data_IF_146118838077
#
_entry.id   IF_146118838077
#
_cell.length_a   1.000
_cell.length_b   1.000
_cell.length_c   1.000
_cell.angle_alpha   90.00
_cell.angle_beta   90.00
_cell.angle_gamma   90.00
#
_symmetry.space_group_name_H-M   'P 1'
#
loop_
_entity.id
_entity.type
_entity.pdbx_description
1 polymer ?
#
# COMPACT_ATOMS: atom_id res chain seq x y z
N UNK A 1 20.40 50.24 42.08
CA UNK A 1 19.07 49.44 41.06
C UNK A 1 19.19 49.64 39.73
N UNK A 2 19.22 48.81 39.23
CA UNK A 2 19.26 48.63 37.48
C UNK A 2 19.70 47.59 36.86
N UNK A 3 20.77 47.38 37.68
CA UNK A 3 22.01 46.49 37.13
C UNK A 3 21.23 44.94 36.96
N UNK A 4 21.01 44.37 38.08
CA UNK A 4 20.11 42.92 38.08
C UNK A 4 19.07 42.84 36.50
N UNK A 5 18.16 44.03 36.58
CA UNK A 5 17.01 44.29 34.88
C UNK A 5 17.63 43.88 33.89
N UNK A 6 19.00 44.34 33.35
CA UNK A 6 19.24 44.39 32.14
C UNK A 6 20.06 43.23 31.71
N UNK A 7 20.93 42.56 33.24
CA UNK A 7 21.56 41.14 33.08
C UNK A 7 20.06 40.26 32.75
N UNK A 8 19.03 40.11 33.02
CA UNK A 8 18.33 39.56 32.99
C UNK A 8 17.61 39.46 31.47
N UNK A 9 17.37 40.80 31.07
CA UNK A 9 17.08 40.90 29.68
C UNK A 9 18.08 40.37 28.31
N UNK A 10 19.20 40.65 29.05
CA UNK A 10 20.05 40.12 27.91
C UNK A 10 19.88 37.95 27.92
N UNK A 11 20.11 38.02 29.02
CA UNK A 11 20.00 36.39 29.45
C UNK A 11 18.78 35.80 28.45
N UNK A 12 17.56 36.74 28.65
CA UNK A 12 16.47 36.21 27.73
C UNK A 12 16.47 36.33 26.29
N UNK A 13 17.60 37.27 25.92
CA UNK A 13 17.39 37.77 24.45
C UNK A 13 18.47 36.89 23.50
N UNK A 14 19.26 35.56 24.44
CA UNK A 14 20.25 34.77 24.24
C UNK A 14 19.40 33.28 24.03
N UNK A 15 18.56 33.21 24.74
CA UNK A 15 17.53 32.31 24.57
C UNK A 15 16.68 32.01 23.35
N UNK A 16 16.76 33.37 22.81
CA UNK A 16 15.40 33.00 21.54
C UNK A 16 16.36 32.82 20.25
N UNK A 17 17.28 33.54 20.61
CA UNK A 17 17.99 33.21 19.37
C UNK A 17 18.83 32.10 18.81
N UNK A 18 18.60 30.71 19.72
CA UNK A 18 18.99 29.51 19.37
C UNK A 18 18.26 29.07 19.03
N UNK A 19 16.84 28.97 18.52
CA UNK A 19 16.10 28.03 17.82
C UNK A 19 15.81 28.55 16.33
N UNK A 20 16.65 28.76 15.58
CA UNK A 20 16.82 28.67 14.27
C UNK A 20 17.78 27.96 13.14
N UNK A 21 17.49 26.25 13.96
CA UNK A 21 17.47 25.37 12.80
C UNK A 21 17.08 25.99 11.60
N UNK A 22 17.77 25.72 10.62
CA UNK A 22 17.33 25.92 9.58
C UNK A 22 17.36 24.44 8.99
N UNK A 23 16.68 23.87 9.38
CA UNK A 23 15.94 22.55 8.08
C UNK A 23 16.11 22.96 6.82
N UNK A 24 17.51 22.72 6.63
CA UNK A 24 17.44 22.57 5.31
C UNK A 24 16.71 20.99 5.27
N UNK A 25 15.82 21.06 4.62
CA UNK A 25 14.75 19.70 3.96
C UNK A 25 15.86 19.81 2.73
N UNK A 26 16.75 18.99 2.47
CA UNK A 26 17.16 18.60 1.51
C UNK A 26 15.69 17.44 0.59
N UNK A 27 15.38 18.21 -0.14
CA UNK A 27 14.36 17.50 -1.08
C UNK A 27 15.40 16.90 -1.85
N UNK A 28 15.90 15.53 -0.88
CA UNK A 28 16.01 14.57 -1.78
C UNK A 28 14.72 14.45 -2.94
N UNK A 29 15.01 14.77 -4.27
CA UNK A 29 14.31 14.19 -5.17
C UNK A 29 14.46 12.77 -5.32
N UNK A 30 13.01 12.17 -4.58
CA UNK A 30 12.94 11.10 -4.75
C UNK A 30 12.50 10.40 -6.07
N UNK A 31 12.59 9.23 -6.22
CA UNK A 31 12.44 8.75 -7.53
C UNK A 31 11.27 7.81 -7.74
N UNK A 32 9.94 7.95 -8.75
CA UNK A 32 9.45 7.39 -8.27
C UNK A 32 9.23 5.61 -8.86
N UNK A 33 9.39 4.61 -8.15
CA UNK A 33 9.60 3.37 -9.23
C UNK A 33 8.19 2.82 -9.73
N UNK A 34 9.01 2.55 -11.22
CA UNK A 34 7.91 1.58 -11.81
C UNK A 34 8.41 -0.31 -11.75
N UNK A 35 7.81 -1.10 -12.19
CA UNK A 35 7.73 -2.67 -11.57
C UNK A 35 8.93 -2.77 -12.87
N UNK A 36 8.72 -2.22 -13.86
CA UNK A 36 10.08 -2.89 -14.88
C UNK A 36 11.31 -2.53 -14.46
N UNK A 37 11.71 -1.31 -13.62
CA UNK A 37 12.67 -1.13 -13.01
C UNK A 37 13.32 -1.93 -12.08
N UNK A 38 12.40 -2.49 -11.14
CA UNK A 38 12.37 -3.30 -10.18
C UNK A 38 13.04 -4.36 -10.54
N UNK A 39 11.88 -5.35 -11.69
CA UNK A 39 12.14 -6.34 -12.38
C UNK A 39 13.60 -6.63 -13.30
N UNK A 40 14.08 -5.50 -13.00
CA UNK A 40 15.40 -5.63 -13.44
C UNK A 40 16.57 -5.75 -12.92
N UNK A 41 16.34 -5.08 -11.47
CA UNK A 41 16.91 -5.58 -10.31
C UNK A 41 17.38 -6.27 -9.58
N UNK A 42 15.62 -6.98 -9.29
CA UNK A 42 15.58 -8.17 -8.42
C UNK A 42 14.40 -9.30 -9.12
N UNK A 43 14.63 -10.38 -9.10
CA UNK A 43 14.08 -11.44 -9.12
C UNK A 43 13.00 -11.83 -8.56
N UNK A 44 13.02 -11.31 -7.68
CA UNK A 44 11.57 -11.76 -6.72
C UNK A 44 11.19 -10.59 -5.65
N UNK A 45 10.03 -10.21 -5.29
CA UNK A 45 9.59 -9.60 -4.21
C UNK A 45 8.48 -10.34 -3.23
N UNK A 46 8.85 -10.43 -1.94
CA UNK A 46 8.23 -11.19 -0.72
C UNK A 46 7.67 -10.05 -0.23
N UNK A 47 6.38 -10.37 0.86
CA UNK A 47 6.05 -9.60 1.92
C UNK A 47 5.11 -10.11 2.11
N UNK A 48 4.12 -8.93 3.10
CA UNK A 48 2.75 -8.77 3.79
C UNK A 48 2.49 -8.06 3.62
N UNK A 49 0.92 -7.64 4.43
CA UNK A 49 -0.03 -6.41 4.20
C UNK A 49 -1.16 -6.73 4.79
N UNK A 50 -2.44 -6.23 4.90
CA UNK A 50 -3.66 -6.12 5.56
C UNK A 50 -4.63 -5.26 4.57
N UNK A 51 -5.53 -6.19 4.30
CA UNK A 51 -6.75 -6.07 3.53
C UNK A 51 -7.78 -5.54 4.23
N UNK A 52 -8.60 -4.29 4.30
CA UNK A 52 -9.21 -3.91 5.20
C UNK A 52 -10.53 -3.07 4.55
N UNK A 53 -11.66 -3.33 4.99
CA UNK A 53 -13.08 -3.21 5.07
C UNK A 53 -13.54 -2.25 6.11
N UNK A 54 -14.64 -0.99 5.60
CA UNK A 54 -15.12 0.01 6.54
C UNK A 54 -16.63 0.26 6.03
N UNK A 55 -17.43 0.66 7.03
CA UNK A 55 -18.60 0.97 6.61
C UNK A 55 -19.81 -0.36 6.69
N UNK A 56 -20.50 -0.75 5.48
CA UNK A 56 -21.59 -1.50 5.96
C UNK A 56 -21.03 -2.93 6.74
N UNK A 57 -19.64 -3.59 6.17
CA UNK A 57 -18.99 -4.67 6.67
C UNK A 57 -18.00 -4.22 7.12
N UNK A 58 -17.31 -4.61 8.25
CA UNK A 58 -15.98 -4.12 9.00
C UNK A 58 -15.23 -5.59 9.06
N UNK A 59 -14.30 -5.88 8.63
CA UNK A 59 -13.30 -6.74 8.18
C UNK A 59 -11.22 -6.13 8.13
N UNK A 60 -11.31 -7.11 8.51
CA UNK A 60 -9.28 -6.55 8.31
C UNK A 60 -8.98 -7.81 8.07
N UNK A 61 -8.34 -8.69 6.96
CA UNK A 61 -7.73 -9.86 6.70
C UNK A 61 -6.14 -9.26 6.15
N UNK A 62 -5.40 -9.48 7.23
CA UNK A 62 -3.86 -10.15 7.05
C UNK A 62 -3.40 -10.95 5.53
N UNK A 63 -2.71 -10.06 4.61
CA UNK A 63 -1.88 -11.26 4.02
C UNK A 63 -0.60 -11.25 3.82
N UNK A 64 -0.05 -12.49 3.30
CA UNK A 64 1.64 -12.63 2.82
C UNK A 64 1.10 -12.69 1.73
N UNK A 65 2.54 -12.68 0.45
CA UNK A 65 2.57 -12.44 -0.87
C UNK A 65 3.81 -12.45 -1.54
N UNK A 66 4.20 -13.46 -2.16
CA UNK A 66 5.20 -13.47 -3.10
C UNK A 66 4.73 -13.20 -4.60
N UNK A 67 5.71 -12.53 -5.51
CA UNK A 67 6.05 -12.36 -6.89
C UNK A 67 6.99 -12.08 -7.41
N UNK A 68 7.42 -13.21 -9.03
CA UNK A 68 8.77 -13.24 -9.19
C UNK A 68 7.83 -13.59 -10.88
N UNK A 69 8.86 -12.93 -11.23
CA UNK A 69 8.33 -13.18 -13.48
C UNK A 69 7.01 -12.71 -13.59
N UNK A 70 5.89 -13.66 -14.27
CA UNK A 70 5.00 -13.85 -14.55
C UNK A 70 4.10 -14.09 -13.27
N UNK A 71 4.65 -14.75 -11.77
CA UNK A 71 3.97 -15.17 -10.91
C UNK A 71 3.59 -14.65 -9.50
N UNK A 72 2.44 -14.47 -9.45
CA UNK A 72 2.18 -14.00 -8.15
C UNK A 72 1.36 -14.57 -7.41
N UNK A 73 1.25 -14.54 -5.82
CA UNK A 73 0.32 -15.62 -4.90
C UNK A 73 0.18 -14.21 -3.88
N UNK A 74 -1.16 -14.55 -3.30
CA UNK A 74 -1.27 -13.28 -2.46
C UNK A 74 -1.92 -14.61 -1.28
N UNK A 75 -1.79 -14.72 -0.30
CA UNK A 75 -2.68 -15.32 0.64
C UNK A 75 -3.39 -14.64 1.88
N UNK A 76 -4.80 -14.65 1.78
CA UNK A 76 -5.28 -13.85 3.21
C UNK A 76 -5.64 -14.61 3.99
N UNK A 77 -5.13 -14.25 5.58
CA UNK A 77 -5.16 -15.02 6.82
C UNK A 77 -6.68 -14.43 7.47
N UNK A 78 -7.25 -15.13 8.13
CA UNK A 78 -8.45 -15.10 8.85
C UNK A 78 -7.72 -14.20 10.23
N UNK A 79 -8.08 -13.47 11.21
CA UNK A 79 -7.64 -13.14 12.62
C UNK A 79 -7.22 -13.72 13.58
N UNK A 80 -7.21 -15.63 12.82
CA UNK A 80 -6.36 -16.38 13.85
C UNK A 80 -4.95 -16.62 12.84
N UNK A 81 -4.57 -15.90 11.83
CA UNK A 81 -3.59 -16.21 11.47
C UNK A 81 -3.58 -17.81 10.27
N UNK A 82 -4.81 -18.25 10.57
CA UNK A 82 -5.06 -19.36 9.05
C UNK A 82 -5.16 -18.82 8.09
N UNK A 83 -4.46 -19.67 6.88
CA UNK A 83 -4.99 -19.27 5.83
C UNK A 83 -6.32 -19.81 5.25
N UNK A 84 -7.20 -18.84 4.42
CA UNK A 84 -8.69 -18.32 4.25
C UNK A 84 -8.66 -18.22 2.97
N UNK A 85 -8.31 -17.38 2.05
CA UNK A 85 -8.45 -17.50 0.57
C UNK A 85 -6.67 -16.55 -0.30
N UNK A 86 -6.82 -17.39 -1.13
CA UNK A 86 -5.73 -17.29 -2.01
C UNK A 86 -5.89 -16.52 -3.54
N UNK A 87 -4.92 -15.68 -3.47
CA UNK A 87 -5.10 -15.40 -5.52
C UNK A 87 -3.73 -15.89 -6.47
N UNK A 88 -4.23 -16.17 -7.05
CA UNK A 88 -2.88 -17.32 -8.06
C UNK A 88 -3.03 -16.13 -9.25
N UNK A 89 -2.01 -15.29 -9.72
CA UNK A 89 -2.13 -14.26 -10.95
C UNK A 89 -0.91 -15.20 -11.64
N UNK A 90 -1.09 -15.65 -12.86
CA UNK A 90 -0.03 -15.46 -13.81
C UNK A 90 -0.13 -15.44 -15.30
N UNK A 91 0.37 -14.40 -15.68
CA UNK A 91 0.50 -14.32 -17.18
C UNK A 91 -0.94 -13.02 -16.67
N UNK A 92 -1.81 -13.56 -17.81
CA UNK A 92 -3.43 -13.11 -18.02
C UNK A 92 -4.04 -13.37 -16.99
N UNK A 93 -4.12 -14.54 -16.47
CA UNK A 93 -4.85 -15.37 -15.81
C UNK A 93 -4.77 -15.12 -14.17
N UNK A 94 -6.12 -15.09 -13.65
CA UNK A 94 -6.05 -14.91 -12.38
C UNK A 94 -6.75 -15.73 -11.57
N UNK A 95 -6.75 -16.84 -10.70
CA UNK A 95 -7.25 -17.83 -9.71
C UNK A 95 -7.76 -17.53 -8.41
N UNK A 96 -9.00 -18.04 -8.07
CA UNK A 96 -9.41 -17.53 -6.37
C UNK A 96 -9.52 -18.68 -5.88
N UNK A 97 -8.79 -19.55 -5.08
CA UNK A 97 -9.16 -20.09 -4.31
C UNK A 97 -9.56 -20.21 -2.54
N UNK A 98 -10.71 -21.41 -2.44
CA UNK A 98 -10.50 -21.20 -1.17
C UNK A 98 -9.84 -22.35 -0.40
N UNK A 99 -8.87 -22.04 0.52
CA UNK A 99 -7.73 -22.68 1.29
C UNK A 99 -8.15 -23.56 2.03
N UNK A 100 -8.78 -23.43 2.79
CA UNK A 100 -9.72 -24.19 3.95
C UNK A 100 -10.61 -25.12 2.85
N UNK A 101 -11.22 -24.83 2.09
CA UNK A 101 -11.93 -26.13 2.15
C UNK A 101 -10.88 -26.85 0.28
N UNK A 102 -10.20 -26.63 0.06
CA UNK A 102 -8.78 -26.81 -0.90
C UNK A 102 -9.68 -26.68 -2.12
N UNK A 103 -10.42 -25.71 -2.67
CA UNK A 103 -11.20 -25.55 -3.97
C UNK A 103 -10.96 -24.57 -4.70
N UNK A 104 -10.64 -24.63 -6.12
CA UNK A 104 -11.25 -23.06 -6.89
C UNK A 104 -12.30 -22.75 -6.46
N UNK A 105 -12.38 -21.26 -6.52
CA UNK A 105 -13.47 -20.43 -6.03
C UNK A 105 -13.75 -19.89 -8.28
N UNK A 106 -15.28 -19.61 -8.22
CA UNK A 106 -15.26 -18.60 -8.80
C UNK A 106 -15.16 -16.74 -8.59
N UNK A 107 -14.94 -16.01 -8.80
CA UNK A 107 -14.58 -14.73 -9.12
C UNK A 107 -15.70 -14.34 -8.63
N UNK A 108 -16.97 -14.33 -8.63
CA UNK A 108 -18.46 -14.00 -7.78
C UNK A 108 -18.03 -14.01 -6.55
N UNK A 109 -18.07 -16.13 -6.11
CA UNK A 109 -17.85 -15.98 -4.76
C UNK A 109 -16.39 -14.94 -4.17
N UNK A 110 -15.46 -15.05 -4.75
CA UNK A 110 -14.08 -14.42 -4.04
C UNK A 110 -14.93 -13.12 -3.97
N UNK A 111 -15.60 -12.15 -4.79
CA UNK A 111 -16.05 -10.43 -4.54
C UNK A 111 -17.10 -10.73 -3.29
N UNK A 112 -17.53 -11.72 -2.73
CA UNK A 112 -18.02 -11.84 -1.54
C UNK A 112 -16.99 -10.91 -0.01
N UNK A 113 -15.68 -11.88 0.18
CA UNK A 113 -15.20 -11.72 0.25
C UNK A 113 -14.11 -10.06 0.00
N UNK A 114 -13.86 -10.14 -1.28
CA UNK A 114 -13.42 -8.88 -1.54
C UNK A 114 -14.11 -8.27 -3.01
N UNK A 115 -15.47 -7.16 -2.99
CA UNK A 115 -15.76 -6.58 -3.49
C UNK A 115 -14.81 -6.03 -4.81
N UNK A 116 -14.08 -5.67 -4.57
CA UNK A 116 -12.69 -4.83 -6.11
C UNK A 116 -12.00 -5.93 -6.88
N UNK A 117 -12.49 -7.41 -6.50
CA UNK A 117 -11.57 -8.15 -7.29
C UNK A 117 -11.78 -8.57 -8.38
N UNK A 118 -13.32 -8.42 -9.15
CA UNK A 118 -13.57 -8.49 -10.69
C UNK A 118 -13.34 -7.29 -11.07
N UNK A 119 -12.81 -6.25 -10.76
CA UNK A 119 -12.16 -4.79 -11.27
C UNK A 119 -10.58 -4.66 -11.38
N UNK A 120 -9.95 -5.91 -10.89
CA UNK A 120 -8.63 -5.78 -10.81
C UNK A 120 -8.38 -6.77 -11.89
N UNK A 121 -7.52 -6.60 -13.21
CA UNK A 121 -6.72 -7.26 -13.16
C UNK A 121 -5.11 -7.91 -12.82
N UNK A 122 -4.66 -8.98 -13.71
CA UNK A 122 -3.31 -9.48 -13.56
C UNK A 122 -2.73 -8.55 -13.31
N UNK A 123 -2.17 -7.59 -14.36
CA UNK A 123 -1.27 -6.24 -14.17
C UNK A 123 -1.34 -5.42 -13.03
N UNK A 124 -2.40 -5.46 -12.50
CA UNK A 124 -3.09 -4.18 -11.46
C UNK A 124 -2.20 -4.98 -10.01
N UNK A 125 -2.99 -6.35 -10.16
CA UNK A 125 -1.65 -7.22 -8.74
C UNK A 125 -0.70 -7.08 -8.63
N UNK A 126 0.06 -7.53 -9.51
CA UNK A 126 1.63 -7.49 -9.91
C UNK A 126 2.40 -6.31 -9.50
N UNK A 127 1.87 -5.43 -10.40
CA UNK A 127 2.20 -3.57 -9.88
C UNK A 127 2.10 -3.56 -8.54
N UNK A 128 0.83 -3.83 -7.96
CA UNK A 128 0.89 -3.08 -6.35
C UNK A 128 1.65 -4.19 -5.39
N UNK A 129 2.18 -5.74 -5.80
CA UNK A 129 2.84 -6.04 -4.93
C UNK A 129 4.47 -5.74 -4.97
N UNK A 130 4.47 -5.42 -5.98
CA UNK A 130 5.85 -4.74 -6.69
C UNK A 130 6.45 -3.16 -5.78
N UNK A 131 5.08 -2.91 -5.46
CA UNK A 131 5.04 -1.05 -4.96
C UNK A 131 5.13 -0.56 -6.20
N UNK A 132 4.87 -0.58 -7.33
CA UNK A 132 4.77 0.32 -8.45
C UNK A 132 3.33 1.93 -8.65
N UNK A 133 4.43 2.67 -8.19
CA UNK A 133 3.57 3.93 -7.98
C UNK A 133 2.64 4.27 -9.42
N UNK A 134 2.72 3.70 -10.43
CA UNK A 134 2.17 3.81 -11.82
C UNK A 134 0.72 2.84 -11.40
N UNK A 135 0.75 1.91 -11.02
CA UNK A 135 -0.27 0.79 -10.28
C UNK A 135 -1.55 0.98 -11.41
N UNK A 136 -1.71 2.54 -10.72
CA UNK A 136 -3.61 2.98 -10.97
C UNK A 136 -3.57 2.94 -12.20
N UNK A 137 -2.77 3.51 -12.74
CA UNK A 137 -2.96 4.03 -13.96
C UNK A 137 -3.40 2.36 -14.95
N UNK A 138 -3.17 1.37 -14.67
CA UNK A 138 -3.44 -0.05 -15.11
C UNK A 138 -4.76 -0.61 -14.60
N UNK A 139 -5.19 0.32 -13.99
CA UNK A 139 -6.68 -0.16 -13.55
C UNK A 139 -7.85 0.43 -14.51
N UNK A 140 -9.27 -0.58 -14.44
CA UNK A 140 -10.00 -0.38 -15.43
C UNK A 140 -10.55 1.46 -15.17
N UNK A 141 -11.26 1.87 -16.73
CA UNK A 141 -11.85 3.19 -16.23
C UNK A 141 -12.69 2.72 -15.37
N UNK A 142 -13.48 1.66 -15.28
CA UNK A 142 -14.98 1.56 -15.01
C UNK A 142 -15.04 1.62 -12.94
N UNK A 143 -13.54 1.44 -12.66
CA UNK A 143 -13.53 1.23 -11.22
C UNK A 143 -12.89 2.83 -10.51
N UNK A 144 -12.16 3.20 -11.09
CA UNK A 144 -12.48 5.24 -11.36
C UNK A 144 -13.38 5.97 -11.65
N UNK A 145 -14.83 5.13 -12.19
CA UNK A 145 -15.66 5.92 -12.20
C UNK A 145 -16.86 5.46 -10.63
N UNK A 146 -16.43 4.21 -10.19
CA UNK A 146 -17.04 3.81 -9.15
C UNK A 146 -16.97 4.40 -7.65
N UNK A 147 -15.61 4.41 -7.70
CA UNK A 147 -14.41 4.78 -6.69
C UNK A 147 -13.84 6.39 -6.73
N UNK A 148 -13.76 6.71 -5.44
CA UNK A 148 -12.63 7.64 -5.59
C UNK A 148 -11.62 6.68 -4.69
N UNK A 149 -10.33 6.82 -5.74
CA UNK A 149 -9.02 6.17 -5.34
C UNK A 149 -7.79 7.38 -4.69
N UNK A 150 -7.48 7.08 -3.44
CA UNK A 150 -6.17 7.66 -2.99
C UNK A 150 -5.05 6.61 -3.02
N UNK A 151 -3.79 7.33 -2.70
CA UNK A 151 -2.42 6.05 -2.26
C UNK A 151 -1.55 6.64 -1.53
N UNK A 152 -1.06 6.33 -0.63
CA UNK A 152 -0.28 6.90 -0.16
C UNK A 152 1.85 6.29 -0.45
N UNK A 153 2.16 7.08 -0.81
CA UNK A 153 3.65 7.01 -1.06
C UNK A 153 4.48 6.31 0.44
N UNK A 154 5.71 5.63 0.24
CA UNK A 154 6.93 5.39 1.41
C UNK A 154 8.14 5.48 0.66
N UNK A 155 8.64 6.36 1.26
CA UNK A 155 10.00 6.61 0.85
C UNK A 155 11.30 5.32 1.27
N UNK A 156 11.80 4.89 0.37
CA UNK A 156 12.65 3.77 0.92
C UNK A 156 14.51 4.12 0.09
N UNK A 157 15.20 4.36 0.61
CA UNK A 157 16.74 4.55 -0.03
C UNK A 157 16.70 5.67 -0.82
N UNK A 158 15.52 6.85 -1.01
CA UNK A 158 15.34 7.79 -1.87
C UNK A 158 15.04 7.28 -2.94
N UNK A 159 14.11 6.35 -3.03
CA UNK A 159 12.94 5.84 -4.26
C UNK A 159 11.83 5.40 -3.68
N UNK A 160 10.26 6.35 -4.03
CA UNK A 160 9.18 6.36 -3.81
C UNK A 160 8.06 4.70 -3.92
N UNK A 161 7.44 3.86 -3.49
CA UNK A 161 7.08 2.87 -3.55
C UNK A 161 5.36 3.09 -3.04
N UNK A 162 4.97 2.56 -3.98
CA UNK A 162 3.40 2.37 -3.26
C UNK A 162 3.05 1.79 -2.17
N UNK A 163 2.49 2.18 -0.79
CA UNK A 163 2.62 1.69 0.53
C UNK A 163 0.91 1.45 0.47
N UNK A 164 -0.05 2.30 0.34
CA UNK A 164 -1.41 2.29 0.61
C UNK A 164 -2.78 2.93 -0.95
N UNK A 165 -3.53 1.76 -0.58
CA UNK A 165 -4.42 2.27 -1.67
C UNK A 165 -5.67 2.37 -1.03
N UNK A 166 -6.29 3.36 -1.13
CA UNK A 166 -7.87 3.88 -0.30
C UNK A 166 -8.77 3.99 -1.70
N UNK A 167 -10.17 2.65 -1.29
CA UNK A 167 -11.28 2.92 -2.71
C UNK A 167 -12.24 2.94 -2.01
N UNK A 168 -12.77 4.36 -2.24
CA UNK A 168 -13.84 4.84 -1.50
C UNK A 168 -15.10 5.04 -2.50
N UNK A 169 -16.44 4.04 -2.47
CA UNK A 169 -17.54 3.90 -2.93
C UNK A 169 -18.40 5.18 -2.61
N UNK A 170 -18.33 5.67 -4.33
CA UNK A 170 -19.18 6.84 -4.12
C UNK A 170 -20.33 7.42 -3.61
N UNK A 171 -21.58 6.70 -3.77
CA UNK A 171 -22.27 6.64 -2.95
C UNK A 171 -22.44 5.75 -1.40
N UNK A 172 -21.64 5.16 -1.02
CA UNK A 172 -21.74 4.25 -0.02
C UNK A 172 -20.83 4.94 1.02
N UNK A 173 -20.31 4.90 2.46
CA UNK A 173 -19.74 5.21 3.73
C UNK A 173 -19.07 3.86 3.37
N UNK A 174 -18.80 3.06 2.72
CA UNK A 174 -17.82 1.53 2.36
C UNK A 174 -17.10 1.84 1.80
N UNK A 175 -15.87 1.92 2.21
CA UNK A 175 -14.05 1.73 1.46
C UNK A 175 -13.23 0.40 1.70
N UNK A 176 -12.79 0.36 1.18
CA UNK A 176 -11.47 -0.62 1.33
C UNK A 176 -10.18 0.10 1.45
N UNK A 177 -9.00 -0.94 1.79
CA UNK A 177 -7.66 -0.03 2.22
C UNK A 177 -7.28 -1.18 2.07
N UNK A 178 -5.92 -1.37 0.83
CA UNK A 178 -4.71 -2.48 0.95
C UNK A 178 -3.76 -1.73 1.45
N UNK A 179 -3.06 -1.69 2.53
CA UNK A 179 -1.81 -1.51 3.09
C UNK A 179 -0.87 -2.30 2.97
N UNK A 180 0.09 -2.24 2.55
CA UNK A 180 1.67 -2.79 2.53
C UNK A 180 2.30 -2.30 3.55
N UNK A 181 2.54 -3.68 4.84
CA UNK A 181 3.37 -3.48 5.92
C UNK A 181 4.96 -4.08 5.94
N UNK A 182 5.03 -4.85 4.60
CA UNK A 182 7.02 -4.95 4.29
C UNK A 182 6.98 -5.23 2.76
N UNK A 183 8.04 -5.12 2.10
CA UNK A 183 8.29 -5.48 0.86
C UNK A 183 10.08 -6.00 0.71
N UNK A 184 10.45 -6.98 0.75
CA UNK A 184 11.64 -7.37 0.69
C UNK A 184 11.38 -7.86 -0.89
N UNK A 185 13.02 -7.21 -1.35
CA UNK A 185 13.32 -7.87 -3.02
C UNK A 185 13.87 -8.19 -2.83
N UNK A 186 14.86 -9.29 -3.79
CA UNK A 186 15.47 -10.71 -3.69
C UNK A 186 16.02 -11.07 -5.42
#
# INVERSE_FOLDING_TARGET
MNLNKKLIIVLFAVIFASCSTNNNIQVIDSENVNIEQLEKKFNRVIGNGVLQGKGKSNFSSPFIFESSGNNSIIVFKDFLGRRQYMIEVNNDSIRYLNVRKKVEISQEEFNRFFPLSNQLNSNFYKSILWGDTEALSKVDIQLRNSYVITTKLISIDGSNYLNEIVFLLNNDKQNYTLKFNRRNFE
#
